data_IF_494548228923
#
_entry.id   IF_494548228923
#
_cell.length_a   1.000
_cell.length_b   1.000
_cell.length_c   1.000
_cell.angle_alpha   90.00
_cell.angle_beta   90.00
_cell.angle_gamma   90.00
#
_symmetry.space_group_name_H-M   'P 1'
#
loop_
_entity.id
_entity.type
_entity.pdbx_description
1 polymer ?
#
# COMPACT_ATOMS: atom_id res chain seq x y z
N UNK A 1 -24.93 -18.49 -1.66
CA UNK A 1 -24.72 -17.03 -2.09
C UNK A 1 -23.49 -16.66 -1.07
N UNK A 2 -22.17 -17.41 -2.08
CA UNK A 2 -20.86 -17.56 -0.93
C UNK A 2 -20.29 -15.99 -0.92
N UNK A 3 -20.28 -15.43 0.56
CA UNK A 3 -19.23 -14.47 0.76
C UNK A 3 -18.16 -14.48 0.13
N UNK A 4 -17.60 -13.91 -0.60
CA UNK A 4 -16.52 -13.78 -1.28
C UNK A 4 -15.77 -13.35 -0.06
N UNK A 5 -14.58 -14.25 0.03
CA UNK A 5 -13.37 -13.69 1.25
C UNK A 5 -12.61 -12.59 0.61
N UNK A 6 -12.93 -11.43 1.44
CA UNK A 6 -12.32 -10.12 1.10
C UNK A 6 -10.75 -10.52 1.69
N UNK A 7 -10.25 -10.48 0.49
CA UNK A 7 -9.01 -10.70 0.78
C UNK A 7 -7.83 -8.72 1.10
N UNK A 8 -7.14 -9.16 1.88
CA UNK A 8 -6.52 -7.73 2.61
C UNK A 8 -6.53 -6.93 1.88
N UNK A 9 -6.35 -6.76 0.55
CA UNK A 9 -6.69 -5.80 -0.58
C UNK A 9 -8.17 -4.97 -0.39
N UNK A 10 -9.31 -5.98 0.41
CA UNK A 10 -10.47 -5.36 0.03
C UNK A 10 -10.63 -4.23 1.59
N UNK A 11 -9.90 -4.91 2.41
CA UNK A 11 -10.39 -4.49 3.76
C UNK A 11 -9.46 -3.28 3.89
N UNK A 12 -8.76 -2.80 3.15
CA UNK A 12 -7.91 -1.27 3.60
C UNK A 12 -8.56 -0.63 3.14
N UNK A 13 -9.21 -0.18 1.55
CA UNK A 13 -10.42 0.28 0.88
C UNK A 13 -11.52 0.91 2.21
N UNK A 14 -11.88 -0.64 2.37
CA UNK A 14 -13.53 -0.28 3.18
C UNK A 14 -13.10 0.31 4.33
N UNK A 15 -12.05 0.60 4.96
CA UNK A 15 -11.07 1.03 6.18
C UNK A 15 -11.14 2.26 6.24
N UNK A 16 -10.47 2.81 5.23
CA UNK A 16 -10.08 4.19 4.71
C UNK A 16 -11.13 4.89 4.58
N UNK A 17 -11.24 6.18 5.24
CA UNK A 17 -12.07 7.43 4.68
C UNK A 17 -12.47 7.30 3.39
N UNK A 18 -13.80 7.47 2.74
CA UNK A 18 -14.24 7.86 1.61
C UNK A 18 -13.78 8.78 0.68
N UNK A 19 -13.60 9.99 1.45
CA UNK A 19 -12.86 11.25 0.34
C UNK A 19 -11.33 11.10 -0.01
N UNK A 20 -10.30 9.71 1.10
CA UNK A 20 -9.31 9.30 0.54
C UNK A 20 -9.15 8.69 -0.94
N UNK A 21 -10.34 7.28 -0.48
CA UNK A 21 -10.64 6.29 -1.37
C UNK A 21 -11.29 7.14 -2.58
N UNK A 22 -11.77 8.00 -2.52
CA UNK A 22 -11.79 8.70 -4.15
C UNK A 22 -11.11 9.53 -4.55
N UNK A 23 -10.03 10.46 -4.01
CA UNK A 23 -9.40 11.17 -4.02
C UNK A 23 -8.44 10.00 -4.49
N UNK A 24 -8.06 8.91 -4.78
CA UNK A 24 -7.26 8.14 -5.39
C UNK A 24 -7.66 7.44 -6.23
N UNK A 25 -9.19 7.81 -6.74
CA UNK A 25 -10.29 6.58 -8.09
C UNK A 25 -10.22 8.32 -9.12
N UNK A 26 -9.98 9.02 -8.76
CA UNK A 26 -10.27 10.56 -9.15
C UNK A 26 -8.40 10.80 -9.97
N UNK A 27 -8.20 10.75 -9.18
CA UNK A 27 -5.91 10.50 -9.80
C UNK A 27 -5.82 9.60 -10.59
N UNK A 28 -6.24 8.56 -10.61
CA UNK A 28 -6.36 7.70 -11.40
C UNK A 28 -6.77 7.47 -12.73
N UNK A 29 -8.53 8.60 -12.90
CA UNK A 29 -9.34 8.70 -13.82
C UNK A 29 -8.45 9.76 -14.53
N UNK A 30 -8.00 10.40 -13.85
CA UNK A 30 -6.78 11.87 -14.78
C UNK A 30 -5.67 11.81 -15.38
N UNK A 31 -4.90 10.24 -14.58
CA UNK A 31 -3.71 9.71 -15.32
C UNK A 31 -4.47 9.01 -17.02
N UNK A 32 -5.28 8.32 -16.94
CA UNK A 32 -5.62 7.59 -17.94
C UNK A 32 -6.45 8.35 -18.45
N UNK A 33 -6.82 9.56 -18.73
CA UNK A 33 -6.84 11.13 -19.39
C UNK A 33 -5.84 11.27 -20.58
N UNK A 34 -4.87 11.45 -19.40
CA UNK A 34 -3.61 12.03 -19.54
C UNK A 34 -2.79 11.32 -20.68
N UNK A 35 -2.93 9.93 -20.38
CA UNK A 35 -2.13 8.83 -21.53
C UNK A 35 -3.20 8.76 -22.48
N UNK A 36 -4.18 9.13 -22.66
CA UNK A 36 -5.43 8.79 -23.63
C UNK A 36 -4.93 9.36 -24.86
N UNK A 37 -3.82 10.64 -25.06
CA UNK A 37 -3.49 11.29 -25.80
C UNK A 37 -1.75 11.29 -25.93
N UNK A 38 -1.37 10.48 -24.72
CA UNK A 38 0.30 10.34 -25.15
C UNK A 38 0.62 8.46 -24.82
N UNK A 39 -0.26 7.53 -25.98
CA UNK A 39 0.28 6.39 -25.70
C UNK A 39 1.49 6.09 -25.38
N UNK A 40 2.47 6.82 -26.31
CA UNK A 40 4.02 6.85 -26.18
C UNK A 40 4.48 6.77 -24.82
N UNK A 41 3.88 7.65 -23.85
CA UNK A 41 4.48 7.63 -22.34
C UNK A 41 4.41 6.44 -21.86
N UNK A 42 3.85 5.87 -22.01
CA UNK A 42 2.39 4.85 -21.23
C UNK A 42 3.98 3.50 -21.02
N UNK A 43 4.57 2.93 -21.67
CA UNK A 43 5.80 2.17 -21.40
C UNK A 43 6.43 2.75 -20.25
N UNK A 44 6.68 3.85 -19.96
CA UNK A 44 7.52 4.69 -19.09
C UNK A 44 6.42 4.64 -17.62
N UNK A 45 5.47 4.39 -17.42
CA UNK A 45 4.49 4.90 -16.42
C UNK A 45 4.43 3.55 -16.06
N UNK A 46 4.31 2.44 -16.86
CA UNK A 46 4.09 1.06 -16.33
C UNK A 46 5.30 0.76 -15.13
N UNK A 47 6.21 0.90 -16.31
CA UNK A 47 7.89 0.80 -15.33
C UNK A 47 7.48 1.67 -13.82
N UNK A 48 6.80 2.53 -13.53
CA UNK A 48 6.68 3.49 -12.53
C UNK A 48 5.89 2.47 -11.81
N UNK A 49 4.60 2.07 -12.51
CA UNK A 49 3.67 1.28 -11.58
C UNK A 49 4.69 0.19 -11.24
N UNK A 50 4.92 -0.52 -11.70
CA UNK A 50 6.12 -1.97 -11.48
C UNK A 50 6.99 -1.75 -10.18
N UNK A 51 7.88 -0.59 -9.94
CA UNK A 51 8.78 0.00 -8.74
C UNK A 51 7.90 0.44 -7.80
N UNK A 52 6.51 0.93 -8.13
CA UNK A 52 5.69 1.92 -6.85
C UNK A 52 5.74 0.82 -5.65
N UNK A 53 5.40 1.25 -4.43
CA UNK A 53 5.22 0.84 -2.72
C UNK A 53 4.07 0.32 -3.01
N UNK A 54 3.31 -0.69 -2.59
CA UNK A 54 2.04 -1.04 -2.09
C UNK A 54 2.01 -0.92 -0.58
N UNK A 55 0.75 -0.51 -0.30
CA UNK A 55 0.79 -0.58 1.37
C UNK A 55 0.65 -1.38 2.12
N UNK A 56 0.48 -3.17 1.62
CA UNK A 56 1.35 -4.19 2.26
C UNK A 56 3.08 -3.99 2.82
N UNK A 57 3.27 -3.92 1.48
CA UNK A 57 4.85 -3.77 1.04
C UNK A 57 5.50 -2.31 2.33
N UNK A 58 5.26 -1.38 1.74
CA UNK A 58 5.35 -0.51 2.94
C UNK A 58 4.97 -0.85 4.37
N UNK A 59 4.06 -1.28 4.63
CA UNK A 59 3.59 -1.74 6.54
C UNK A 59 5.07 -2.36 6.69
N UNK A 60 4.74 -3.44 5.78
CA UNK A 60 6.02 -4.64 6.49
C UNK A 60 7.62 -4.57 6.58
N UNK A 61 7.98 -3.77 5.30
CA UNK A 61 9.12 -3.26 5.21
C UNK A 61 9.43 -2.89 6.44
N UNK A 62 8.64 -1.50 6.93
CA UNK A 62 9.36 -0.47 8.06
C UNK A 62 8.67 -0.98 9.28
N UNK A 63 8.15 -1.85 9.73
CA UNK A 63 7.90 -2.76 10.56
C UNK A 63 8.65 -3.95 11.00
N UNK A 64 9.50 -4.41 9.93
CA UNK A 64 10.62 -4.90 10.07
C UNK A 64 12.00 -4.63 10.48
N UNK A 65 12.00 -3.00 9.54
CA UNK A 65 13.54 -2.51 9.88
C UNK A 65 12.92 -1.78 11.68
N UNK A 66 12.05 -2.10 12.19
CA UNK A 66 12.09 -1.00 13.58
C UNK A 66 12.27 -2.21 14.01
N UNK A 67 12.11 -3.51 14.16
CA UNK A 67 11.98 -4.71 14.60
C UNK A 67 13.63 -4.78 14.72
N UNK A 68 14.43 -4.98 13.94
CA UNK A 68 15.68 -5.24 13.34
C UNK A 68 16.53 -4.56 14.26
N UNK A 69 16.38 -2.99 14.14
CA UNK A 69 17.26 -1.81 14.61
C UNK A 69 16.72 -2.03 16.29
N UNK A 70 15.52 -2.31 16.82
CA UNK A 70 15.26 -2.62 17.91
C UNK A 70 16.00 -3.88 18.68
N UNK A 71 16.29 -4.61 17.70
CA UNK A 71 16.75 -5.97 18.46
C UNK A 71 18.34 -6.25 18.41
N UNK A 72 18.97 -4.87 17.55
CA UNK A 72 20.29 -4.50 17.21
C UNK A 72 20.67 -3.72 18.17
N UNK A 73 19.72 -2.81 18.77
CA UNK A 73 19.96 -2.03 19.63
C UNK A 73 19.85 -2.51 21.19
N UNK A 74 18.88 -3.42 21.04
CA UNK A 74 18.74 -4.26 22.14
C UNK A 74 19.81 -5.72 22.71
N UNK A 75 20.47 -5.59 21.95
CA UNK A 75 21.58 -6.96 22.05
C UNK A 75 23.02 -6.02 22.25
N UNK A 76 22.99 -4.90 21.59
CA UNK A 76 24.79 -4.37 21.74
C UNK A 76 24.49 -2.98 22.54
N UNK A 77 23.55 -1.99 22.94
CA UNK A 77 23.61 -1.09 23.64
C UNK A 77 22.27 -1.46 25.20
N UNK A 78 21.68 -1.64 24.84
CA UNK A 78 20.80 -1.34 26.37
C UNK A 78 19.39 -2.53 26.00
N UNK A 79 18.65 -3.68 26.93
CA UNK A 79 18.49 -4.48 26.80
C UNK A 79 17.02 -3.61 27.25
N UNK A 80 16.58 -2.58 27.53
CA UNK A 80 14.99 -1.98 26.78
C UNK A 80 14.76 -1.65 25.69
N UNK A 81 16.11 -0.93 24.85
CA UNK A 81 15.06 -1.07 23.56
C UNK A 81 14.59 -2.81 22.80
N UNK A 82 14.58 -3.86 23.75
CA UNK A 82 13.90 -4.71 22.80
C UNK A 82 12.40 -4.71 23.44
N UNK A 83 11.90 -3.50 23.86
CA UNK A 83 10.70 -2.74 24.32
C UNK A 83 10.22 -2.39 22.66
N UNK A 84 10.92 -1.98 21.69
CA UNK A 84 10.50 -1.56 20.47
C UNK A 84 10.03 -2.56 19.96
N UNK A 85 11.20 -3.75 19.38
CA UNK A 85 10.71 -4.71 18.56
C UNK A 85 9.41 -5.46 19.42
N UNK A 86 9.37 -5.66 20.84
CA UNK A 86 7.70 -6.43 21.27
C UNK A 86 6.94 -5.85 21.39
N UNK A 87 6.85 -4.24 21.21
CA UNK A 87 5.47 -3.21 20.64
C UNK A 87 5.15 -3.79 19.44
N UNK A 88 5.79 -3.84 18.26
CA UNK A 88 5.78 -3.79 17.29
C UNK A 88 4.88 -5.21 17.03
N UNK A 89 5.75 -6.09 17.28
CA UNK A 89 5.23 -7.30 17.31
C UNK A 89 4.13 -7.37 17.88
N UNK A 90 3.47 -7.04 18.88
CA UNK A 90 2.45 -7.06 19.59
C UNK A 90 1.27 -6.25 19.14
N UNK A 91 1.53 -4.69 18.08
CA UNK A 91 1.16 -4.03 16.96
C UNK A 91 0.25 -5.33 16.11
N UNK A 92 1.43 -5.68 15.60
CA UNK A 92 1.46 -6.77 14.80
C UNK A 92 -0.01 -7.46 14.68
N UNK A 93 0.50 -8.55 15.45
CA UNK A 93 -0.23 -9.84 16.22
C UNK A 93 -1.87 -9.07 16.50
N UNK A 94 -2.48 -7.84 17.15
CA UNK A 94 -3.22 -7.09 17.02
C UNK A 94 -4.22 -6.78 15.82
N UNK A 95 -3.24 -6.47 15.16
CA UNK A 95 -3.45 -6.03 14.04
C UNK A 95 -3.99 -7.39 13.01
N UNK A 96 -3.46 -8.35 12.44
CA UNK A 96 -3.80 -9.85 12.36
C UNK A 96 -5.48 -10.26 12.72
N UNK A 97 -5.26 -10.19 13.95
CA UNK A 97 -6.82 -10.31 14.61
C UNK A 97 -7.51 -9.52 14.73
N UNK A 98 -7.93 -8.21 14.86
CA UNK A 98 -8.91 -7.40 14.73
C UNK A 98 -9.13 -6.33 13.29
N UNK A 99 -8.07 -6.83 11.95
CA UNK A 99 -8.43 -6.66 11.25
C UNK A 99 -7.77 -4.56 11.12
N UNK A 100 -7.77 -3.93 11.87
CA UNK A 100 -7.59 -2.93 12.12
C UNK A 100 -5.94 -2.21 12.63
N UNK A 101 -5.61 -0.96 11.21
CA UNK A 101 -4.07 -0.67 11.39
C UNK A 101 -4.04 0.66 11.27
N UNK A 102 -3.89 1.51 12.69
CA UNK A 102 -3.87 2.99 12.78
C UNK A 102 -2.49 3.45 11.68
N UNK A 103 -1.84 2.76 11.09
CA UNK A 103 -0.86 3.38 10.34
C UNK A 103 -0.66 3.24 8.96
N UNK A 104 -2.31 2.44 8.83
CA UNK A 104 -2.94 2.22 7.49
C UNK A 104 -3.58 3.57 6.77
N UNK A 105 -4.69 4.32 7.82
CA UNK A 105 -5.18 5.36 7.45
C UNK A 105 -3.80 6.64 7.35
N UNK A 106 -3.09 6.76 8.03
CA UNK A 106 -2.01 7.59 7.60
C UNK A 106 -1.50 7.14 6.26
N UNK A 107 -0.72 6.29 6.02
CA UNK A 107 -0.06 6.26 4.63
C UNK A 107 -1.42 6.50 3.43
N UNK A 108 -2.22 5.63 3.91
CA UNK A 108 -3.59 6.64 2.80
C UNK A 108 -3.80 7.90 2.90
N UNK A 109 -3.72 8.98 3.65
CA UNK A 109 -3.54 10.32 3.46
C UNK A 109 -2.44 10.41 3.03
N UNK A 110 -1.19 10.07 3.01
CA UNK A 110 -0.31 10.37 2.31
C UNK A 110 -0.12 9.56 1.18
N UNK A 111 -0.78 9.37 0.13
CA UNK A 111 -1.33 8.44 -1.03
C UNK A 111 -0.53 7.05 -1.42
N UNK A 112 -0.33 6.64 -0.18
CA UNK A 112 0.23 5.30 -0.87
C UNK A 112 -0.91 4.04 -1.04
N UNK A 113 -1.28 3.60 -2.40
CA UNK A 113 -1.91 2.55 -2.63
C UNK A 113 -1.77 1.56 -2.43
N UNK A 114 -3.10 0.88 -2.48
CA UNK A 114 -3.17 -0.60 -2.69
C UNK A 114 -2.42 -1.10 -3.45
N UNK A 115 -2.25 -2.61 -3.53
CA UNK A 115 -1.57 -3.67 -4.90
C UNK A 115 -3.06 -3.27 -6.06
N UNK A 116 -4.16 -3.53 -5.36
CA UNK A 116 -5.32 -3.60 -6.40
C UNK A 116 -5.01 -2.31 -7.11
N UNK A 117 -5.19 -0.87 -6.81
CA UNK A 117 -5.57 0.36 -7.08
C UNK A 117 -4.29 0.37 -8.19
N UNK A 118 -2.76 0.29 -7.93
CA UNK A 118 -1.70 -0.07 -8.78
C UNK A 118 -2.03 -0.75 -10.23
N UNK A 119 -2.34 -2.50 -9.90
CA UNK A 119 -3.31 -2.96 -10.66
C UNK A 119 -4.43 -2.59 -11.75
N UNK A 120 -5.25 -2.21 -11.07
CA UNK A 120 -6.33 -1.11 -12.05
C UNK A 120 -5.44 -0.44 -12.95
N UNK A 121 -4.99 0.63 -12.25
CA UNK A 121 -4.34 1.78 -13.34
C UNK A 121 -3.52 0.63 -14.25
N UNK A 122 -2.33 0.28 -14.25
CA UNK A 122 -2.13 -0.55 -14.80
C UNK A 122 -2.90 -1.47 -15.95
N UNK A 123 -4.05 -2.29 -15.75
CA UNK A 123 -4.55 -2.88 -16.52
C UNK A 123 -5.23 -2.01 -17.27
N UNK A 124 -5.98 -0.82 -16.72
CA UNK A 124 -6.89 0.19 -17.49
C UNK A 124 -5.25 0.95 -18.66
N UNK A 125 -4.19 0.91 -18.38
CA UNK A 125 -3.07 1.60 -19.05
C UNK A 125 -2.93 0.60 -20.76
N UNK A 126 -3.02 -0.42 -20.56
CA UNK A 126 -2.37 -1.66 -21.33
C UNK A 126 -4.00 -1.69 -22.82
N UNK A 127 -4.99 -1.61 -22.52
CA UNK A 127 -5.89 -1.05 -24.16
C UNK A 127 -5.12 0.00 -24.61
N UNK A 128 -4.88 1.52 -23.86
CA UNK A 128 -4.51 2.72 -24.59
C UNK A 128 -3.35 2.56 -25.41
N UNK A 129 -2.91 1.90 -24.81
CA UNK A 129 -0.93 1.42 -25.14
C UNK A 129 -1.56 0.74 -26.38
N UNK A 130 -2.22 -0.02 -26.80
CA UNK A 130 -2.34 -1.18 -28.08
C UNK A 130 -3.18 -0.02 -29.24
N UNK A 131 -3.56 0.96 -29.06
CA UNK A 131 -4.68 1.63 -29.71
C UNK A 131 -3.64 2.18 -31.18
N UNK A 132 -2.89 1.88 -31.03
CA UNK A 132 -1.49 2.48 -32.67
C UNK A 132 -1.35 1.42 -32.91
#
# INVERSE_FOLDING_TARGET
MDAPFLTTADRVPASTLEDVNERIRQDIGDRLWYYADRPDEIDDRLVELEREWDIERTLEANASALVLIGLGLGLRVDRRFLALPAVVAAFLFQHALQGWCPPVPLFRRLGVRTRREIEAERYALEPIRNVN
#
